data_IF_160821026694
#
_entry.id   IF_160821026694
#
_cell.length_a   1.000
_cell.length_b   1.000
_cell.length_c   1.000
_cell.angle_alpha   90.00
_cell.angle_beta   90.00
_cell.angle_gamma   90.00
#
_symmetry.space_group_name_H-M   'P 1'
#
loop_
_entity.id
_entity.type
_entity.pdbx_description
1 polymer ?
#
# COMPACT_ATOMS: atom_id res chain seq x y z
N UNK A 1 -22.35 23.81 13.94
CA UNK A 1 -21.66 24.13 12.45
C UNK A 1 -20.26 24.39 12.77
N UNK A 2 -19.82 23.68 12.49
CA UNK A 2 -18.02 22.76 11.86
C UNK A 2 -17.35 23.95 11.28
N UNK A 3 -16.40 25.15 11.33
CA UNK A 3 -15.79 25.67 10.18
C UNK A 3 -14.70 24.85 9.73
N UNK A 4 -14.13 24.60 9.07
CA UNK A 4 -13.22 24.21 8.10
C UNK A 4 -12.44 24.71 7.62
N UNK A 5 -10.89 24.42 7.14
CA UNK A 5 -9.83 24.60 6.17
C UNK A 5 -9.16 23.72 5.54
N UNK A 6 -9.35 23.74 4.36
CA UNK A 6 -8.74 23.30 3.53
C UNK A 6 -7.21 23.49 3.04
N UNK A 7 -6.30 22.56 3.65
CA UNK A 7 -4.65 23.05 3.03
C UNK A 7 -4.79 21.79 1.60
N UNK A 8 -4.31 22.29 0.59
CA UNK A 8 -4.35 21.85 -0.61
C UNK A 8 -6.04 21.52 -1.57
N UNK A 9 -5.58 22.26 -2.83
CA UNK A 9 -7.33 22.15 -3.19
C UNK A 9 -6.86 21.75 -4.61
N UNK A 10 -6.23 20.68 -5.05
CA UNK A 10 -6.64 19.71 -5.94
C UNK A 10 -7.70 19.20 -5.93
N UNK A 11 -7.33 17.98 -7.51
CA UNK A 11 -8.32 16.95 -7.27
C UNK A 11 -9.08 16.22 -6.42
N UNK A 12 -8.32 15.94 -5.14
CA UNK A 12 -9.24 15.11 -3.89
C UNK A 12 -9.89 16.55 -2.78
N UNK A 13 -9.31 17.42 -2.70
CA UNK A 13 -9.78 18.76 -1.92
C UNK A 13 -11.02 19.65 -2.78
N UNK A 14 -11.22 19.59 -4.03
CA UNK A 14 -11.80 19.97 -4.58
C UNK A 14 -13.11 18.87 -4.80
N UNK A 15 -13.05 17.31 -5.04
CA UNK A 15 -13.92 16.77 -4.69
C UNK A 15 -14.88 16.81 -3.24
N UNK A 16 -13.85 16.71 -2.29
CA UNK A 16 -14.14 16.86 -0.77
C UNK A 16 -15.45 18.52 -1.04
N UNK A 17 -14.27 19.75 -1.28
CA UNK A 17 -15.29 20.71 -0.89
C UNK A 17 -16.84 20.50 -1.97
N UNK A 18 -16.60 20.16 -2.96
CA UNK A 18 -18.40 19.75 -3.41
C UNK A 18 -18.87 18.88 -3.15
N UNK A 19 -18.58 17.77 -2.64
CA UNK A 19 -19.38 16.97 -1.64
C UNK A 19 -20.34 17.43 -0.20
N UNK A 20 -19.49 18.61 0.22
CA UNK A 20 -20.35 19.35 1.57
C UNK A 20 -20.85 20.56 1.63
N UNK A 21 -20.27 20.68 0.12
CA UNK A 21 -21.49 22.00 0.29
C UNK A 21 -22.76 21.77 -0.68
N UNK A 22 -22.58 20.35 -1.40
CA UNK A 22 -24.27 19.85 -1.72
C UNK A 22 -25.05 19.37 -1.13
N UNK A 23 -24.10 18.61 0.14
CA UNK A 23 -25.35 17.65 1.03
C UNK A 23 -24.92 18.21 2.30
N UNK A 24 -23.98 18.92 3.15
CA UNK A 24 -24.56 19.34 4.21
C UNK A 24 -24.43 20.72 4.62
N UNK A 25 -25.57 21.24 5.59
CA UNK A 25 -25.64 22.26 5.86
C UNK A 25 -24.89 22.83 7.39
N UNK A 26 -24.32 21.62 8.28
CA UNK A 26 -23.47 21.64 9.59
C UNK A 26 -22.20 22.14 9.43
N UNK A 27 -21.70 22.08 7.89
CA UNK A 27 -20.15 22.23 7.76
C UNK A 27 -19.94 23.50 7.16
N UNK A 28 -19.16 24.28 7.28
CA UNK A 28 -18.51 25.36 6.61
C UNK A 28 -17.09 25.16 6.76
N UNK A 29 -16.44 25.56 5.45
CA UNK A 29 -15.64 25.79 4.83
C UNK A 29 -14.91 27.43 5.38
N UNK A 30 -14.11 27.68 5.36
CA UNK A 30 -14.29 29.11 5.83
C UNK A 30 -12.78 29.79 5.25
N UNK A 31 -11.68 28.62 4.82
CA UNK A 31 -10.53 29.22 4.16
C UNK A 31 -9.90 28.36 3.50
N UNK A 32 -9.00 28.00 2.70
CA UNK A 32 -8.63 27.61 2.08
C UNK A 32 -7.04 27.82 1.69
N UNK A 33 -6.45 26.84 1.37
CA UNK A 33 -4.42 27.15 1.19
C UNK A 33 -4.46 26.68 0.18
N UNK A 34 -3.78 27.10 -0.84
CA UNK A 34 -2.89 26.50 -2.15
C UNK A 34 -1.85 27.41 -2.58
N UNK A 35 -0.77 26.48 -3.09
CA UNK A 35 0.44 27.14 -3.64
C UNK A 35 0.40 28.09 -4.49
N UNK A 36 -0.94 28.29 -5.86
CA UNK A 36 -1.22 29.03 -6.64
C UNK A 36 -2.26 29.73 -6.18
N UNK A 37 -2.49 31.26 -5.24
CA UNK A 37 -3.86 31.64 -5.42
C UNK A 37 -4.34 32.38 -6.66
N UNK A 38 -3.64 32.55 -7.58
CA UNK A 38 -3.67 33.30 -9.25
C UNK A 38 -4.33 32.20 -9.78
N UNK A 39 -4.26 30.74 -10.06
CA UNK A 39 -5.31 30.03 -10.39
C UNK A 39 -6.61 30.15 -10.68
N UNK A 40 -7.10 30.02 -12.04
CA UNK A 40 -8.46 29.97 -11.96
C UNK A 40 -8.44 28.66 -11.77
N UNK A 41 -10.09 28.57 -10.97
CA UNK A 41 -10.97 27.56 -10.66
C UNK A 41 -12.32 27.03 -10.66
N UNK A 42 -12.53 26.05 -11.48
CA UNK A 42 -14.05 26.19 -11.94
C UNK A 42 -14.99 26.16 -11.00
N UNK A 43 -14.82 26.18 -9.49
CA UNK A 43 -15.14 26.05 -8.16
C UNK A 43 -15.48 27.93 -7.95
N UNK A 44 -16.80 27.27 -7.18
CA UNK A 44 -16.96 29.06 -6.95
C UNK A 44 -16.34 29.06 -5.30
N UNK A 45 -15.63 29.55 -5.26
CA UNK A 45 -15.09 30.07 -3.93
C UNK A 45 -15.61 31.58 -3.25
N UNK A 46 -16.41 31.82 -3.74
CA UNK A 46 -17.01 33.59 -3.07
C UNK A 46 -17.48 33.01 -1.60
N UNK A 47 -17.02 34.37 -0.74
CA UNK A 47 -16.73 34.02 0.65
C UNK A 47 -15.84 33.26 1.49
N UNK A 48 -14.94 32.95 0.66
CA UNK A 48 -13.81 31.89 1.31
C UNK A 48 -12.63 32.26 1.08
N UNK A 49 -12.13 32.30 2.16
CA UNK A 49 -10.55 33.04 2.29
C UNK A 49 -9.71 32.08 1.55
N UNK A 50 -9.07 32.37 0.46
CA UNK A 50 -7.88 31.74 -0.03
C UNK A 50 -6.75 32.32 0.31
N UNK A 51 -5.47 31.62 0.54
CA UNK A 51 -4.51 32.16 0.78
C UNK A 51 -2.80 30.88 0.59
N UNK A 52 -2.11 31.80 0.22
CA UNK A 52 -1.10 30.67 0.14
C UNK A 52 -0.20 30.44 1.03
N UNK A 53 0.19 30.97 2.52
CA UNK A 53 0.06 30.97 3.50
C UNK A 53 -0.54 29.82 4.09
N UNK A 54 0.03 28.24 4.31
CA UNK A 54 -0.83 27.38 4.52
C UNK A 54 -0.84 26.94 6.12
N UNK A 55 0.27 28.01 7.22
CA UNK A 55 0.09 28.03 8.40
C UNK A 55 -1.11 28.62 8.94
N UNK A 56 -1.57 29.97 8.21
CA UNK A 56 -2.70 30.44 8.50
C UNK A 56 -3.69 29.36 8.93
N UNK A 57 -3.98 28.62 8.28
CA UNK A 57 -4.84 27.30 8.76
C UNK A 57 -5.05 26.62 10.06
N UNK A 58 -3.87 26.63 10.49
CA UNK A 58 -3.34 26.13 11.72
C UNK A 58 -3.48 27.06 12.92
N UNK A 59 -3.04 28.35 12.79
CA UNK A 59 -3.54 29.18 13.90
C UNK A 59 -4.80 30.13 13.79
N UNK A 60 -5.57 29.60 12.88
CA UNK A 60 -6.42 30.10 12.64
C UNK A 60 -8.03 30.18 14.07
N UNK A 61 -8.26 31.14 14.74
CA UNK A 61 -8.95 30.22 15.89
C UNK A 61 -10.83 29.96 15.40
N UNK A 62 -10.86 30.25 14.17
CA UNK A 62 -12.15 29.93 13.86
C UNK A 62 -12.41 28.35 13.09
N UNK A 63 -11.26 28.12 12.76
CA UNK A 63 -11.08 26.66 11.93
C UNK A 63 -11.33 25.48 13.72
N UNK A 64 -11.95 24.87 13.43
CA UNK A 64 -12.46 23.38 14.47
C UNK A 64 -11.63 22.43 13.39
N UNK A 65 -11.66 21.79 12.29
CA UNK A 65 -10.70 21.01 11.36
C UNK A 65 -10.14 21.52 10.17
N UNK A 66 -8.87 20.83 10.60
CA UNK A 66 -8.25 21.17 9.51
C UNK A 66 -8.33 19.83 8.46
N UNK A 67 -8.45 19.44 7.28
CA UNK A 67 -8.46 18.99 6.32
C UNK A 67 -7.17 18.96 5.21
N UNK A 68 -6.27 18.00 5.45
CA UNK A 68 -4.94 17.90 4.78
C UNK A 68 -5.02 16.98 3.54
N UNK A 69 -4.72 18.00 1.89
CA UNK A 69 -4.31 17.40 0.89
C UNK A 69 -3.40 17.58 0.40
N UNK A 70 -2.55 18.35 0.91
CA UNK A 70 -1.09 18.58 0.03
C UNK A 70 0.08 17.88 -0.13
N UNK A 71 0.24 16.57 0.77
CA UNK A 71 0.98 15.61 0.46
C UNK A 71 2.28 15.67 1.32
N UNK A 72 3.33 14.93 0.57
CA UNK A 72 4.28 15.15 1.03
C UNK A 72 4.71 14.12 2.92
N UNK A 73 6.30 13.95 2.73
CA UNK A 73 6.39 13.18 4.52
C UNK A 73 6.69 14.30 5.27
N UNK A 74 7.58 15.73 4.87
CA UNK A 74 8.29 16.48 5.92
C UNK A 74 7.67 17.73 5.60
N UNK A 75 8.10 18.63 5.74
CA UNK A 75 8.13 20.44 5.20
C UNK A 75 6.87 21.35 5.98
N UNK A 76 6.02 21.54 4.58
CA UNK A 76 4.63 22.53 4.95
C UNK A 76 3.55 21.80 5.31
N UNK A 77 3.56 20.06 5.18
CA UNK A 77 1.95 19.23 5.34
C UNK A 77 2.68 18.93 6.99
N UNK A 78 3.88 18.27 7.43
CA UNK A 78 4.37 18.07 9.25
C UNK A 78 4.06 19.33 9.55
N UNK A 79 4.83 20.76 9.86
CA UNK A 79 4.52 22.12 10.10
C UNK A 79 3.29 22.02 10.33
N UNK A 80 2.67 22.16 9.35
CA UNK A 80 0.73 22.16 9.24
C UNK A 80 0.45 21.77 10.20
N UNK A 81 0.36 20.32 10.13
CA UNK A 81 -0.66 19.23 10.98
C UNK A 81 -0.62 19.44 12.74
N UNK A 82 1.24 19.40 12.94
CA UNK A 82 1.66 19.59 13.93
C UNK A 82 1.13 20.96 14.94
N UNK A 83 1.31 22.16 14.04
CA UNK A 83 0.81 23.49 14.50
C UNK A 83 -0.92 23.59 14.64
N UNK A 84 -1.46 22.76 13.64
CA UNK A 84 -3.10 22.39 13.73
C UNK A 84 -2.96 21.82 15.31
N UNK A 85 -2.31 20.66 15.80
CA UNK A 85 -2.93 19.61 16.81
C UNK A 85 -2.36 20.94 17.75
N UNK A 86 -1.37 21.23 18.07
CA UNK A 86 -0.87 22.18 19.26
C UNK A 86 -2.07 23.21 19.26
N UNK A 87 -3.21 23.68 18.26
CA UNK A 87 -3.89 24.67 18.16
C UNK A 87 -5.13 24.21 19.05
N UNK A 88 -5.34 22.50 19.04
CA UNK A 88 -6.27 21.70 19.21
C UNK A 88 -7.77 21.99 18.13
N UNK A 89 -7.19 21.45 16.97
CA UNK A 89 -7.83 21.36 15.58
C UNK A 89 -7.70 19.77 15.44
N UNK A 90 -8.92 19.70 15.16
CA UNK A 90 -9.20 18.09 14.46
C UNK A 90 -8.20 18.00 13.02
N UNK A 91 -7.96 16.89 12.73
CA UNK A 91 -7.34 16.61 11.66
C UNK A 91 -7.72 15.67 11.00
N UNK A 92 -7.95 15.48 9.53
CA UNK A 92 -8.53 15.12 8.55
C UNK A 92 -7.29 14.99 7.29
N UNK A 93 -6.53 13.59 7.28
CA UNK A 93 -5.54 13.88 6.20
C UNK A 93 -5.03 12.51 5.18
N UNK A 94 -5.69 12.95 3.99
CA UNK A 94 -5.25 11.52 2.61
C UNK A 94 -3.65 11.58 2.90
N UNK A 95 -2.86 12.18 3.23
CA UNK A 95 -1.39 12.01 3.54
C UNK A 95 -0.60 10.85 4.24
N UNK A 96 -0.69 9.78 3.80
CA UNK A 96 -0.08 8.49 3.96
C UNK A 96 1.36 8.64 4.54
N UNK A 97 2.14 9.25 3.69
CA UNK A 97 3.43 9.50 3.88
C UNK A 97 4.18 9.99 5.22
N UNK A 98 3.05 11.34 5.45
CA UNK A 98 3.30 12.01 6.92
C UNK A 98 3.16 11.30 7.93
N UNK A 99 1.89 10.14 7.91
CA UNK A 99 1.71 9.58 8.63
C UNK A 99 2.75 8.01 8.98
N UNK A 100 3.20 7.36 8.26
CA UNK A 100 3.84 6.62 8.20
C UNK A 100 5.57 7.00 8.39
N UNK A 101 5.63 8.13 7.83
CA UNK A 101 7.42 9.06 8.82
C UNK A 101 7.28 9.69 10.43
N UNK A 102 5.77 10.48 10.47
CA UNK A 102 5.84 11.35 11.95
C UNK A 102 4.58 10.56 12.49
N UNK A 103 4.05 9.62 11.64
CA UNK A 103 3.02 9.33 12.87
C UNK A 103 2.95 9.17 14.22
N UNK A 104 3.91 8.19 14.60
CA UNK A 104 3.70 8.03 16.22
C UNK A 104 3.71 9.62 16.98
N UNK A 105 4.40 10.63 16.66
CA UNK A 105 4.91 11.75 17.44
C UNK A 105 3.45 12.59 17.30
N UNK A 106 2.61 12.55 16.11
CA UNK A 106 1.79 12.94 15.93
C UNK A 106 0.76 12.39 16.22
N UNK A 107 0.49 11.22 16.57
CA UNK A 107 -0.58 10.85 17.27
C UNK A 107 -0.68 10.84 18.92
N UNK A 108 0.90 11.19 18.94
CA UNK A 108 0.96 11.39 20.77
C UNK A 108 0.56 12.79 21.06
N UNK A 109 1.27 13.58 20.16
CA UNK A 109 0.63 14.97 19.69
C UNK A 109 -0.83 15.72 20.03
N UNK A 110 -1.40 14.87 19.07
CA UNK A 110 -3.11 14.54 19.39
C UNK A 110 -3.59 14.32 20.79
N UNK A 111 -3.26 12.74 20.93
CA UNK A 111 -3.77 12.30 22.04
C UNK A 111 -3.86 13.51 23.39
N UNK A 112 -2.89 14.05 23.34
CA UNK A 112 -2.24 15.06 24.85
C UNK A 112 -2.87 15.95 24.61
N UNK A 113 -3.26 16.78 23.55
CA UNK A 113 -4.65 17.63 23.44
C UNK A 113 -6.05 17.50 22.59
N UNK A 114 -6.18 16.42 23.51
CA UNK A 114 -7.80 15.57 23.08
C UNK A 114 -8.09 16.05 21.74
N UNK A 115 -7.44 16.00 20.69
CA UNK A 115 -8.06 16.30 19.01
C UNK A 115 -7.50 14.83 18.07
N UNK A 116 -8.26 14.35 17.39
CA UNK A 116 -8.46 12.97 16.39
C UNK A 116 -7.66 14.05 15.35
N UNK A 117 -6.94 12.15 15.01
CA UNK A 117 -6.17 12.32 13.65
C UNK A 117 -7.33 11.28 13.23
N UNK A 118 -7.97 11.51 11.96
CA UNK A 118 -8.66 10.65 11.15
C UNK A 118 -7.95 10.54 9.60
N UNK A 119 -8.25 9.12 8.78
CA UNK A 119 -7.30 9.09 7.63
C UNK A 119 -7.65 7.97 7.37
N UNK A 120 -8.98 7.74 6.82
CA UNK A 120 -9.65 7.06 5.66
C UNK A 120 -8.82 7.35 4.61
N UNK A 121 -9.13 8.60 4.06
CA UNK A 121 -8.75 8.66 2.65
C UNK A 121 -7.59 8.62 2.61
N UNK A 122 -6.58 8.54 3.66
CA UNK A 122 -4.56 8.17 3.37
C UNK A 122 -4.44 6.69 2.58
N UNK A 123 -4.99 5.35 3.44
CA UNK A 123 -4.67 4.29 3.04
C UNK A 123 -5.74 3.62 1.37
N UNK A 124 -6.79 3.37 1.39
CA UNK A 124 -7.15 2.62 0.08
C UNK A 124 -9.14 3.77 -0.40
N UNK A 125 -8.52 4.66 -0.19
CA UNK A 125 -9.42 5.11 -1.01
C UNK A 125 -10.94 5.39 -0.53
N UNK A 126 -11.55 4.97 -1.58
CA UNK A 126 -13.12 4.48 -1.38
C UNK A 126 -13.49 3.25 -0.56
N UNK A 127 -12.76 2.28 -0.03
CA UNK A 127 -12.88 1.15 0.75
C UNK A 127 -12.43 1.71 2.22
N UNK A 128 -13.37 1.17 3.15
CA UNK A 128 -13.24 1.77 4.56
C UNK A 128 -12.68 0.78 5.33
N UNK A 129 -11.13 0.80 5.07
CA UNK A 129 -10.57 -0.16 5.93
C UNK A 129 -10.17 0.45 7.79
N UNK A 130 -9.83 1.72 7.45
CA UNK A 130 -9.51 2.45 8.59
C UNK A 130 -10.51 1.92 9.39
N UNK A 131 -11.37 2.29 9.79
CA UNK A 131 -12.88 2.57 10.33
C UNK A 131 -13.02 0.95 10.35
N UNK A 132 -13.29 -0.29 9.40
CA UNK A 132 -13.55 -1.68 9.88
C UNK A 132 -12.75 -1.77 10.74
N UNK A 133 -11.00 -1.52 10.72
CA UNK A 133 -10.10 -2.44 11.42
C UNK A 133 -9.85 -1.75 13.02
N UNK A 134 -9.87 -0.55 12.42
CA UNK A 134 -10.30 0.64 14.27
C UNK A 134 -11.64 0.08 14.99
N UNK A 135 -12.73 0.00 14.76
CA UNK A 135 -14.22 0.31 14.98
C UNK A 135 -14.85 -1.30 15.08
N UNK A 136 -14.78 -2.11 13.88
CA UNK A 136 -15.74 -3.14 13.68
C UNK A 136 -15.27 -4.24 14.33
N UNK A 137 -13.19 -4.49 13.98
CA UNK A 137 -12.80 -5.38 14.63
C UNK A 137 -11.99 -5.20 15.53
N UNK A 138 -12.12 -4.29 16.04
CA UNK A 138 -11.18 -3.58 17.33
C UNK A 138 -10.83 -4.93 18.03
N UNK A 139 -12.05 -5.61 18.85
CA UNK A 139 -11.44 -6.99 19.74
C UNK A 139 -11.10 -8.04 18.88
N UNK A 140 -11.16 -8.28 17.85
CA UNK A 140 -11.06 -9.37 16.93
C UNK A 140 -9.31 -9.84 17.21
N UNK A 141 -8.35 -10.53 17.41
CA UNK A 141 -7.00 -10.90 17.24
C UNK A 141 -6.88 -11.31 15.49
N UNK A 142 -6.61 -9.93 14.87
CA UNK A 142 -6.66 -9.83 13.50
C UNK A 142 -5.11 -10.60 13.73
N UNK A 143 -4.76 -11.65 12.32
CA UNK A 143 -3.64 -12.33 12.23
C UNK A 143 -2.63 -12.06 11.27
N UNK A 144 -3.90 -11.42 10.34
CA UNK A 144 -3.32 -10.96 8.77
C UNK A 144 -3.65 -9.97 8.48
N UNK A 145 -3.34 -9.09 8.07
CA UNK A 145 -4.37 -8.12 6.55
C UNK A 145 -3.44 -7.96 5.50
N UNK A 146 -3.72 -8.09 4.33
CA UNK A 146 -2.61 -7.82 3.45
C UNK A 146 -3.85 -7.48 2.19
N UNK A 147 -3.26 -7.19 0.99
CA UNK A 147 -3.90 -6.26 -0.13
C UNK A 147 -3.24 -5.74 -1.21
N UNK A 148 -4.22 -5.57 -2.14
CA UNK A 148 -3.65 -4.85 -3.69
C UNK A 148 -3.98 -3.14 -3.13
N UNK A 149 -2.63 -2.50 -2.62
CA UNK A 149 -3.16 -1.32 -2.08
C UNK A 149 -2.48 -0.31 -3.16
N UNK A 150 -1.85 -0.64 -4.25
CA UNK A 150 -1.60 0.27 -5.33
C UNK A 150 -2.17 0.27 -7.01
N UNK A 151 -3.63 0.99 -6.92
CA UNK A 151 -3.95 1.14 -8.46
C UNK A 151 -3.06 0.94 -9.65
N UNK A 152 -2.29 1.91 -9.61
CA UNK A 152 -0.90 1.89 -10.51
C UNK A 152 -0.68 0.71 -11.05
N UNK A 153 0.02 0.19 -10.06
CA UNK A 153 0.87 -0.95 -10.20
C UNK A 153 -0.59 -2.18 -10.62
N UNK A 154 -1.12 -2.36 -10.02
CA UNK A 154 -2.36 -3.59 -10.52
C UNK A 154 -2.79 -3.29 -11.82
N UNK A 155 -3.06 -2.09 -12.34
CA UNK A 155 -3.28 -1.55 -13.74
C UNK A 155 -2.59 -2.23 -14.80
N UNK A 156 -1.21 -1.98 -14.44
CA UNK A 156 0.11 -2.65 -15.15
C UNK A 156 0.02 -3.95 -15.01
N UNK A 157 0.12 -4.53 -13.97
CA UNK A 157 0.08 -6.47 -13.88
C UNK A 157 -1.37 -6.46 -14.79
N UNK A 158 -2.14 -6.14 -14.55
CA UNK A 158 -3.18 -6.75 -15.23
C UNK A 158 -3.32 -6.73 -16.53
N UNK A 159 -3.02 -5.18 -17.26
CA UNK A 159 -2.62 -4.71 -18.82
C UNK A 159 -1.66 -6.19 -19.25
N UNK A 160 -0.15 -6.29 -18.65
CA UNK A 160 0.37 -6.82 -18.91
C UNK A 160 0.18 -8.45 -19.08
N UNK A 161 -0.53 -9.08 -18.36
CA UNK A 161 -1.32 -10.41 -18.18
C UNK A 161 -2.03 -10.57 -19.41
N UNK A 162 -2.96 -9.32 -19.88
CA UNK A 162 -4.20 -9.50 -20.77
C UNK A 162 -4.01 -8.78 -22.37
N UNK A 163 -2.78 -7.94 -22.05
CA UNK A 163 -2.57 -7.60 -23.34
C UNK A 163 -1.07 -8.43 -24.36
N UNK A 164 -0.39 -8.76 -23.40
CA UNK A 164 0.83 -9.32 -23.80
C UNK A 164 1.73 -7.93 -23.89
N UNK A 165 1.17 -6.91 -23.31
CA UNK A 165 2.52 -5.96 -23.58
C UNK A 165 3.65 -5.79 -22.44
N UNK A 166 4.78 -5.21 -22.69
CA UNK A 166 6.06 -5.02 -22.08
C UNK A 166 5.57 -4.25 -21.18
N UNK A 167 6.04 -4.13 -19.74
CA UNK A 167 5.77 -2.73 -18.78
C UNK A 167 6.27 -1.56 -19.26
N UNK A 168 6.95 -1.37 -20.15
CA UNK A 168 7.36 0.14 -20.26
C UNK A 168 6.08 0.98 -21.21
N UNK A 169 5.86 -0.29 -21.96
CA UNK A 169 4.36 -0.05 -22.96
C UNK A 169 3.41 0.39 -22.46
N UNK A 170 3.18 -0.60 -20.97
CA UNK A 170 1.86 -0.04 -20.28
C UNK A 170 2.13 0.66 -19.37
N UNK A 171 3.21 1.09 -19.28
CA UNK A 171 3.28 2.34 -18.17
C UNK A 171 3.14 3.91 -18.98
N UNK A 172 3.41 3.75 -20.26
CA UNK A 172 3.15 4.93 -20.47
C UNK A 172 2.22 5.00 -21.30
N UNK A 173 0.99 3.77 -21.22
CA UNK A 173 -0.57 3.84 -22.03
C UNK A 173 -1.29 4.76 -19.91
N UNK A 174 -0.65 4.21 -18.94
CA UNK A 174 -1.07 4.56 -17.53
C UNK A 174 -0.91 6.18 -17.43
N UNK A 175 0.34 6.07 -17.86
CA UNK A 175 0.63 7.78 -17.85
C UNK A 175 -0.26 8.88 -18.70
N UNK A 176 -0.76 8.25 -19.85
CA UNK A 176 -1.67 8.72 -21.07
C UNK A 176 -3.27 8.98 -20.17
N UNK A 177 -3.48 7.94 -19.78
CA UNK A 177 -4.61 7.73 -19.17
C UNK A 177 -4.75 8.39 -17.49
N UNK A 178 -3.59 9.04 -16.94
CA UNK A 178 -3.74 9.44 -15.68
C UNK A 178 -3.60 8.85 -14.24
N UNK A 179 -3.45 7.49 -14.84
CA UNK A 179 -2.86 6.39 -13.72
C UNK A 179 -1.72 6.51 -12.71
N UNK A 180 -0.83 6.93 -13.79
CA UNK A 180 0.48 6.97 -13.40
C UNK A 180 1.13 8.55 -13.63
N UNK A 181 2.15 9.33 -12.95
CA UNK A 181 2.47 10.10 -12.40
C UNK A 181 3.92 10.09 -14.07
N UNK A 182 4.55 11.32 -14.33
CA UNK A 182 5.49 11.43 -15.00
C UNK A 182 6.53 10.58 -13.50
N UNK A 183 6.59 10.86 -12.85
CA UNK A 183 7.72 9.94 -12.39
C UNK A 183 6.74 9.34 -11.26
N UNK A 184 6.77 7.45 -11.76
CA UNK A 184 5.95 6.89 -11.08
C UNK A 184 6.53 5.77 -10.36
N UNK A 185 7.88 6.21 -9.94
CA UNK A 185 8.62 5.73 -8.53
C UNK A 185 8.38 5.12 -7.64
N UNK A 186 7.47 6.34 -7.10
CA UNK A 186 6.41 5.81 -5.89
C UNK A 186 5.85 4.84 -5.86
N UNK A 187 5.34 4.35 -6.97
CA UNK A 187 4.14 3.19 -7.47
C UNK A 187 4.56 2.38 -7.48
N UNK A 188 5.51 2.45 -8.80
CA UNK A 188 6.35 1.14 -9.37
C UNK A 188 7.11 0.55 -8.35
N UNK A 189 7.96 1.41 -7.60
CA UNK A 189 9.03 0.72 -6.31
C UNK A 189 8.34 0.05 -5.26
N UNK A 190 6.92 0.37 -5.48
CA UNK A 190 5.85 -0.01 -4.37
C UNK A 190 5.97 0.95 -3.15
N UNK A 191 6.57 1.55 -2.92
CA UNK A 191 6.64 2.63 -1.98
C UNK A 191 5.41 3.37 -1.46
N UNK A 192 4.46 3.38 -2.24
CA UNK A 192 3.29 3.69 -2.18
C UNK A 192 2.14 3.06 -1.16
N UNK A 193 2.45 1.64 -1.29
CA UNK A 193 1.75 0.55 -0.98
C UNK A 193 2.95 0.14 0.49
N UNK A 194 3.59 0.64 0.26
CA UNK A 194 4.48 0.55 1.95
C UNK A 194 4.09 1.29 2.99
N UNK A 195 3.57 2.67 2.94
CA UNK A 195 3.13 3.45 3.80
C UNK A 195 1.91 3.23 4.08
N UNK A 196 0.84 2.30 3.21
CA UNK A 196 -0.59 2.51 3.50
C UNK A 196 -0.67 0.78 4.18
N UNK A 197 0.50 -0.31 4.05
CA UNK A 197 0.55 -1.47 4.91
C UNK A 197 1.60 -1.37 6.07
N UNK A 198 1.88 -0.06 6.20
CA UNK A 198 2.62 0.07 7.32
C UNK A 198 1.69 0.58 8.97
N UNK A 199 1.20 1.45 7.86
CA UNK A 199 -0.09 2.06 9.21
C UNK A 199 -1.17 1.40 8.94
N UNK A 200 -1.47 0.36 7.98
CA UNK A 200 -2.76 -0.59 8.23
C UNK A 200 -2.19 -2.11 9.84
N UNK A 201 -0.34 -1.81 9.48
CA UNK A 201 -0.21 -3.25 10.26
C UNK A 201 0.07 -2.80 11.66
N UNK A 202 0.28 -1.16 11.98
CA UNK A 202 -0.01 -0.80 13.12
C UNK A 202 -1.29 -0.60 14.03
N UNK A 203 -2.14 -0.12 12.87
CA UNK A 203 -3.82 -0.22 13.75
C UNK A 203 -4.21 -1.55 13.71
N UNK A 204 -4.00 -2.66 12.82
CA UNK A 204 -4.28 -3.98 13.56
C UNK A 204 -3.91 -4.78 14.24
N UNK A 205 -2.44 -4.87 14.86
CA UNK A 205 -1.74 -5.38 15.74
C UNK A 205 -1.77 -4.30 17.00
N UNK A 206 -2.05 -2.92 16.86
CA UNK A 206 -1.39 -2.65 18.40
C UNK A 206 -0.21 -2.45 18.63
N UNK A 207 0.95 -1.90 16.90
CA UNK A 207 2.02 -1.78 17.47
C UNK A 207 2.40 -0.86 17.11
N UNK A 208 3.64 0.59 17.19
CA UNK A 208 4.09 1.76 16.54
C UNK A 208 4.72 1.56 15.26
N UNK A 209 3.89 3.00 14.50
CA UNK A 209 4.34 2.97 13.52
C UNK A 209 5.36 2.72 12.65
N UNK A 210 6.45 1.46 12.23
CA UNK A 210 7.57 1.50 11.78
C UNK A 210 8.19 1.07 10.16
N UNK A 211 7.92 2.70 9.87
CA UNK A 211 8.11 2.20 7.74
C UNK A 211 9.66 1.75 7.92
N UNK A 212 10.59 2.11 8.25
CA UNK A 212 12.17 1.48 8.24
C UNK A 212 11.91 -0.26 8.56
N UNK A 213 10.86 -0.52 8.37
CA UNK A 213 11.00 -2.38 8.91
C UNK A 213 10.31 -3.11 7.97
N UNK A 214 9.49 -1.53 6.85
CA UNK A 214 9.17 -2.68 6.07
C UNK A 214 10.14 -2.96 5.25
N UNK A 215 10.15 -4.23 4.17
CA UNK A 215 10.29 -4.64 3.14
C UNK A 215 9.55 -4.42 1.74
N UNK A 216 10.64 -3.90 1.18
CA UNK A 216 9.95 -3.38 -0.26
C UNK A 216 10.50 -3.77 -1.35
N UNK A 217 9.92 -4.72 -2.46
CA UNK A 217 9.95 -4.33 -3.53
C UNK A 217 9.22 -4.14 -4.64
N UNK A 218 9.29 -3.87 -5.86
CA UNK A 218 8.35 -3.04 -6.66
C UNK A 218 8.83 -4.10 -7.75
N UNK A 219 7.55 -3.99 -8.99
CA UNK A 219 7.15 -4.18 -9.93
C UNK A 219 8.06 -4.56 -11.02
N UNK A 220 8.89 -3.45 -11.15
CA UNK A 220 9.63 -3.62 -12.28
C UNK A 220 10.63 -4.61 -12.86
N UNK A 221 10.87 -5.75 -12.49
CA UNK A 221 11.33 -6.81 -12.35
C UNK A 221 10.62 -7.71 -13.36
N UNK A 222 9.20 -7.47 -13.22
CA UNK A 222 8.00 -9.03 -13.74
C UNK A 222 8.32 -8.67 -15.50
N UNK A 223 8.25 -9.53 -15.87
CA UNK A 223 8.82 -9.78 -17.39
C UNK A 223 7.33 -10.81 -17.48
N UNK A 224 7.03 -10.59 -18.82
CA UNK A 224 5.60 -10.92 -19.51
C UNK A 224 5.48 -12.26 -19.74
N UNK A 225 6.93 -13.56 -19.68
CA UNK A 225 6.66 -14.83 -19.64
C UNK A 225 6.52 -14.94 -18.13
N UNK A 226 6.52 -14.64 -17.39
CA UNK A 226 6.13 -14.80 -15.69
C UNK A 226 4.72 -14.69 -15.70
N UNK A 227 3.83 -13.74 -16.47
CA UNK A 227 2.34 -14.17 -16.45
C UNK A 227 1.98 -16.00 -17.14
N UNK A 228 2.62 -16.31 -18.04
CA UNK A 228 2.27 -16.73 -18.83
C UNK A 228 3.07 -18.23 -17.77
N UNK A 229 3.98 -18.30 -17.39
CA UNK A 229 4.17 -19.27 -16.22
C UNK A 229 3.14 -19.67 -15.23
N UNK A 230 3.40 -18.47 -14.58
CA UNK A 230 2.04 -18.26 -13.73
C UNK A 230 1.18 -18.93 -13.65
N UNK A 231 0.41 -18.47 -14.92
CA UNK A 231 -1.12 -18.87 -15.15
C UNK A 231 -1.11 -20.38 -15.72
N UNK A 232 0.24 -21.52 -15.76
CA UNK A 232 0.37 -22.34 -16.40
C UNK A 232 0.41 -23.46 -15.28
N UNK A 233 0.77 -22.64 -13.83
CA UNK A 233 0.79 -23.54 -12.89
C UNK A 233 -0.38 -23.13 -11.96
N UNK A 234 -1.72 -22.31 -12.34
CA UNK A 234 -2.46 -22.26 -11.40
C UNK A 234 -2.48 -20.40 -10.80
N UNK A 235 -1.83 -19.70 -11.04
CA UNK A 235 -1.23 -18.34 -10.55
C UNK A 235 -1.32 -17.13 -11.39
N UNK A 236 -1.91 -16.04 -10.74
CA UNK A 236 -1.68 -14.29 -10.96
C UNK A 236 -0.99 -13.84 -10.16
N UNK A 237 -0.35 -12.83 -10.79
CA UNK A 237 1.29 -12.18 -10.12
C UNK A 237 0.18 -10.75 -9.96
N UNK A 238 0.74 -10.12 -8.38
CA UNK A 238 -0.21 -9.64 -7.93
C UNK A 238 0.82 -8.43 -6.72
N UNK A 239 0.80 -6.92 -7.00
CA UNK A 239 1.92 -6.39 -6.05
C UNK A 239 1.04 -6.75 -4.49
N UNK A 240 1.41 -7.34 -3.80
CA UNK A 240 0.89 -6.81 -2.81
C UNK A 240 1.47 -6.31 -1.03
N UNK A 241 0.71 -5.56 -0.53
CA UNK A 241 1.00 -5.03 0.91
C UNK A 241 0.52 -6.08 1.51
N UNK A 242 1.80 -6.81 2.79
CA UNK A 242 0.93 -7.87 3.43
C UNK A 242 1.99 -7.50 4.89
N UNK A 243 0.62 -7.70 5.71
CA UNK A 243 1.43 -7.69 7.52
C UNK A 243 0.64 -8.73 8.17
N UNK A 244 1.48 -9.88 8.67
CA UNK A 244 1.08 -10.65 9.43
C UNK A 244 1.83 -10.93 10.63
N UNK A 245 0.79 -11.13 11.59
CA UNK A 245 1.23 -10.92 13.24
C UNK A 245 1.52 -12.74 13.54
N UNK A 246 2.15 -13.05 14.46
CA UNK A 246 2.72 -14.43 15.05
C UNK A 246 2.67 -13.83 16.88
N UNK A 247 2.42 -15.07 17.52
CA UNK A 247 2.51 -14.88 18.81
C UNK A 247 2.62 -13.52 19.52
N UNK A 248 4.76 -13.57 19.21
CA UNK A 248 5.49 -12.45 19.59
C UNK A 248 6.19 -11.67 19.10
N UNK A 249 5.30 -11.55 17.80
CA UNK A 249 6.05 -10.56 16.03
C UNK A 249 5.20 -10.91 15.55
N UNK A 250 5.72 -9.90 14.77
CA UNK A 250 4.82 -9.85 13.21
C UNK A 250 5.72 -9.05 12.29
N UNK A 251 5.63 -9.24 11.03
CA UNK A 251 6.21 -8.69 9.72
C UNK A 251 5.54 -8.24 8.89
N UNK A 252 6.06 -7.32 7.92
CA UNK A 252 5.06 -6.20 7.08
C UNK A 252 6.26 -6.37 5.81
N UNK A 253 5.69 -6.15 4.71
CA UNK A 253 6.42 -6.49 3.43
C UNK A 253 5.79 -5.75 2.30
N UNK A 254 6.37 -5.28 1.12
CA UNK A 254 5.14 -5.63 -0.15
C UNK A 254 6.45 -6.15 -1.14
N UNK A 255 5.90 -6.79 -2.02
CA UNK A 255 6.63 -7.43 -3.09
C UNK A 255 5.27 -8.09 -3.96
N UNK A 256 5.97 -8.15 -5.27
CA UNK A 256 5.46 -9.00 -6.08
C UNK A 256 5.10 -10.53 -5.49
N UNK A 257 3.57 -11.30 -5.48
CA UNK A 257 3.47 -12.59 -5.09
C UNK A 257 2.94 -12.84 -6.33
N UNK A 258 2.67 -14.38 -6.56
CA UNK A 258 2.11 -15.49 -6.92
C UNK A 258 0.80 -15.93 -6.12
N UNK A 259 -0.57 -15.53 -6.23
CA UNK A 259 -1.98 -15.77 -5.89
C UNK A 259 -2.60 -16.75 -6.47
N UNK A 260 -2.69 -17.47 -5.84
CA UNK A 260 -3.79 -18.34 -6.77
C UNK A 260 -4.67 -18.05 -7.18
N UNK A 261 -5.34 -18.95 -8.45
CA UNK A 261 -6.26 -17.99 -9.22
C UNK A 261 -7.16 -17.74 -9.21
N UNK A 262 -7.57 -18.84 -8.88
CA UNK A 262 -9.43 -19.18 -8.10
C UNK A 262 -9.61 -17.73 -6.31
N UNK A 263 -8.63 -17.43 -5.78
CA UNK A 263 -8.72 -16.54 -5.13
C UNK A 263 -8.98 -14.62 -5.21
N UNK A 264 -9.88 -14.63 -4.35
CA UNK A 264 -10.69 -13.64 -4.26
C UNK A 264 -9.80 -12.45 -4.80
N UNK A 265 -8.54 -11.99 -4.48
CA UNK A 265 -7.38 -10.95 -4.75
C UNK A 265 -7.15 -11.21 -6.38
N UNK A 266 -7.02 -12.62 -6.77
CA UNK A 266 -6.20 -12.53 -7.60
C UNK A 266 -7.66 -12.30 -9.16
N UNK A 267 -8.68 -12.26 -8.77
CA UNK A 267 -10.06 -11.79 -9.83
C UNK A 267 -10.16 -9.86 -9.50
N UNK A 268 -9.13 -9.16 -8.69
CA UNK A 268 -9.08 -7.88 -8.12
C UNK A 268 -8.10 -7.03 -9.60
N UNK A 269 -9.29 -6.43 -10.94
CA UNK A 269 -7.95 -6.29 -11.81
C UNK A 269 -8.31 -4.83 -12.08
N UNK A 270 -7.37 -4.16 -13.05
CA UNK A 270 -7.33 -2.76 -13.26
C UNK A 270 -6.87 -2.31 -12.50
N UNK A 271 -7.38 -0.67 -12.04
CA UNK A 271 -7.04 0.09 -11.10
C UNK A 271 -7.67 -0.24 -9.92
N UNK A 272 -8.27 -1.17 -9.64
CA UNK A 272 -9.10 -1.54 -8.30
C UNK A 272 -8.56 -1.64 -7.04
N UNK A 273 -8.22 -1.38 -6.41
CA UNK A 273 -7.59 -1.98 -4.99
C UNK A 273 -8.16 -3.16 -3.88
N UNK A 274 -7.34 -3.79 -3.63
CA UNK A 274 -8.50 -5.05 -2.28
C UNK A 274 -7.67 -5.29 -1.16
N UNK A 275 -8.46 -5.40 -0.24
CA UNK A 275 -7.80 -5.82 1.54
C UNK A 275 -8.54 -6.71 1.77
N UNK A 276 -7.52 -7.37 2.03
CA UNK A 276 -8.37 -8.63 3.09
C UNK A 276 -7.42 -8.78 4.49
N UNK A 277 -8.41 -8.77 5.54
CA UNK A 277 -8.21 -9.29 6.86
C UNK A 277 -8.46 -10.45 7.56
N UNK A 278 -8.04 -11.39 8.17
CA UNK A 278 -8.06 -12.51 8.93
C UNK A 278 -7.89 -12.15 10.00
N UNK A 279 -9.22 -12.70 10.85
CA UNK A 279 -9.11 -12.84 11.92
C UNK A 279 -9.69 -14.15 12.82
N UNK A 280 -9.87 -14.04 14.13
CA UNK A 280 -10.34 -15.41 14.94
C UNK A 280 -11.41 -15.35 14.73
N UNK A 281 -12.36 -14.20 15.04
CA UNK A 281 -13.86 -14.40 15.22
C UNK A 281 -15.09 -14.59 13.96
N UNK A 282 -14.48 -14.11 13.16
CA UNK A 282 -15.11 -13.61 11.76
C UNK A 282 -14.64 -14.71 10.58
N UNK A 283 -13.11 -14.68 10.69
CA UNK A 283 -12.35 -15.45 9.85
C UNK A 283 -11.60 -14.58 8.93
N UNK A 284 -12.24 -14.57 7.03
CA UNK A 284 -11.92 -13.74 6.47
C UNK A 284 -12.96 -12.53 5.81
N UNK A 285 -12.24 -11.33 5.61
CA UNK A 285 -12.88 -10.33 5.03
C UNK A 285 -12.13 -10.05 3.97
N UNK A 286 -12.69 -9.81 2.97
CA UNK A 286 -12.74 -8.64 1.97
C UNK A 286 -13.46 -7.79 1.92
N UNK A 287 -12.50 -6.50 1.01
CA UNK A 287 -13.01 -5.35 0.62
C UNK A 287 -12.62 -4.90 -0.49
N UNK A 288 -13.59 -4.66 -1.61
CA UNK A 288 -12.82 -4.26 -3.07
C UNK A 288 -13.52 -3.21 -3.44
N UNK A 289 -13.04 -2.61 -4.09
CA UNK A 289 -13.27 -0.68 -4.59
C UNK A 289 -12.38 0.08 -4.84
N UNK A 290 -12.53 1.38 -5.66
CA UNK A 290 -11.58 2.33 -5.87
C UNK A 290 -10.35 2.62 -4.72
N UNK A 291 -8.89 1.96 -5.08
CA UNK A 291 -8.50 2.75 -4.00
C UNK A 291 -8.22 4.89 -4.05
N UNK A 292 -8.27 4.85 -5.01
CA UNK A 292 -7.94 6.79 -5.13
C UNK A 292 -8.51 6.96 -6.24
N UNK A 293 -8.35 8.37 -6.35
CA UNK A 293 -9.40 9.54 -7.37
C UNK A 293 -9.88 10.17 -6.34
N UNK A 294 -10.37 11.47 -7.32
CA UNK A 294 -10.97 12.51 -6.27
C UNK A 294 -12.32 12.34 -5.68
N UNK A 295 -13.25 11.85 -6.35
CA UNK A 295 -14.79 11.19 -5.77
C UNK A 295 -14.72 9.88 -4.75
N UNK A 296 -13.58 8.80 -4.89
CA UNK A 296 -13.82 8.05 -3.41
C UNK A 296 -12.98 8.46 -2.69
N UNK A 297 -12.04 9.76 -2.74
CA UNK A 297 -10.91 9.80 -1.38
C UNK A 297 -11.24 11.09 -1.00
N UNK A 298 -12.61 11.54 -1.39
CA UNK A 298 -13.03 13.29 -1.05
C UNK A 298 -14.64 12.61 -0.33
N UNK A 299 -15.12 11.05 -0.75
CA UNK A 299 -16.22 10.76 0.01
C UNK A 299 -15.46 9.80 1.61
N UNK A 300 -14.39 9.59 1.81
CA UNK A 300 -13.71 9.18 2.84
C UNK A 300 -13.17 10.02 3.62
N UNK A 301 -13.25 11.42 3.39
CA UNK A 301 -12.68 12.61 3.91
C UNK A 301 -14.16 13.01 5.00
N UNK A 302 -14.99 12.89 3.58
CA UNK A 302 -16.54 13.31 4.08
C UNK A 302 -17.17 12.32 5.49
N UNK A 303 -16.79 11.11 5.36
CA UNK A 303 -16.93 9.81 6.25
C UNK A 303 -16.51 10.35 7.65
N UNK A 304 -14.97 10.75 7.57
CA UNK A 304 -14.30 11.01 8.78
C UNK A 304 -14.72 12.18 9.50
N UNK A 305 -15.33 13.54 8.48
CA UNK A 305 -15.46 14.50 9.15
C UNK A 305 -17.23 14.12 9.93
N UNK A 306 -18.05 13.74 9.34
CA UNK A 306 -19.35 12.77 9.59
C UNK A 306 -19.17 12.30 10.64
N UNK A 307 -18.05 11.44 10.92
CA UNK A 307 -17.63 10.55 13.06
C UNK A 307 -17.08 11.58 13.59
N UNK A 308 -16.62 12.73 13.19
CA UNK A 308 -15.76 14.08 13.78
C UNK A 308 -17.39 14.55 15.12
N UNK A 309 -18.43 15.01 13.59
CA UNK A 309 -19.71 15.55 14.17
C UNK A 309 -20.65 15.38 15.00
N UNK A 310 -20.66 13.57 14.87
CA UNK A 310 -21.40 12.52 16.22
C UNK A 310 -20.35 12.52 17.16
N UNK A 311 -19.07 13.26 17.71
CA UNK A 311 -18.65 13.47 18.72
C UNK A 311 -17.61 11.79 18.75
N UNK A 312 -17.69 11.28 17.67
CA UNK A 312 -16.45 9.90 17.56
C UNK A 312 -15.42 10.64 17.67
N UNK A 313 -14.84 11.26 18.96
CA UNK A 313 -13.30 11.67 19.04
C UNK A 313 -12.82 9.84 19.13
N UNK A 314 -12.23 9.49 17.91
CA UNK A 314 -11.68 7.79 18.14
C UNK A 314 -9.49 8.52 18.02
N UNK A 315 -9.36 7.31 18.86
CA UNK A 315 -7.86 7.50 19.02
C UNK A 315 -7.70 6.74 17.54
N UNK A 316 -6.80 7.82 16.86
CA UNK A 316 -5.96 7.41 15.29
C UNK A 316 -5.59 5.57 15.37
N UNK A 317 -4.91 5.37 15.99
CA UNK A 317 -4.49 3.74 16.17
C UNK A 317 -5.78 2.65 17.10
N UNK A 318 -6.80 3.07 17.27
CA UNK A 318 -7.64 2.41 17.95
C UNK A 318 -7.27 2.01 19.16
N UNK A 319 -5.99 2.34 19.60
CA UNK A 319 -5.64 2.35 20.99
C UNK A 319 -4.63 3.20 21.47
N UNK A 320 -4.63 3.91 22.27
CA UNK A 320 -3.43 4.92 22.87
C UNK A 320 -2.62 4.32 22.74
N UNK A 321 -1.29 5.32 21.71
CA UNK A 321 0.06 4.73 21.51
C UNK A 321 0.90 4.07 22.50
N UNK A 322 0.86 4.88 24.00
CA UNK A 322 1.31 4.21 25.00
C UNK A 322 1.04 2.56 25.34
N UNK A 323 -0.14 2.34 24.66
CA UNK A 323 -0.83 1.15 25.06
C UNK A 323 0.05 -0.15 24.46
N UNK A 324 0.76 0.93 23.27
CA UNK A 324 1.11 -0.08 21.55
C UNK A 324 2.01 -1.45 22.31
N UNK A 325 1.49 -2.82 21.93
CA UNK A 325 2.08 -3.83 21.88
C UNK A 325 3.70 -3.61 21.25
N UNK A 326 4.52 -4.33 22.30
CA UNK A 326 6.27 -4.60 22.06
C UNK A 326 6.68 -5.91 21.55
N UNK A 327 5.65 -5.84 20.36
CA UNK A 327 6.12 -7.18 19.41
C UNK A 327 7.40 -6.97 18.68
N UNK A 328 8.38 -8.32 18.35
CA UNK A 328 9.44 -8.23 17.32
C UNK A 328 9.11 -8.04 15.88
N UNK A 329 9.42 -7.07 15.19
CA UNK A 329 9.27 -7.17 14.15
C UNK A 329 10.52 -7.81 13.55
N UNK A 330 9.90 -9.06 12.55
CA UNK A 330 10.90 -10.20 11.65
C UNK A 330 10.94 -9.83 10.55
N UNK A 331 12.70 -9.65 10.50
CA UNK A 331 13.14 -9.48 8.75
C UNK A 331 12.87 -10.69 8.10
N UNK A 332 12.78 -10.05 6.94
CA UNK A 332 12.19 -11.34 5.34
C UNK A 332 12.54 -12.43 5.74
N UNK A 333 13.83 -12.46 6.16
CA UNK A 333 15.41 -13.31 5.92
C UNK A 333 14.75 -14.55 7.00
N UNK A 334 13.98 -14.19 7.69
CA UNK A 334 13.34 -15.33 8.86
C UNK A 334 12.09 -15.87 9.04
N UNK A 335 11.53 -15.38 7.51
CA UNK A 335 10.32 -15.75 7.45
C UNK A 335 10.62 -16.53 5.84
N UNK A 336 9.11 -17.54 5.58
CA UNK A 336 9.37 -18.53 5.13
C UNK A 336 8.25 -18.83 4.21
N UNK A 337 8.80 -18.93 2.69
CA UNK A 337 7.68 -18.65 1.69
C UNK A 337 7.96 -19.86 0.30
N UNK A 338 7.12 -20.13 -0.41
CA UNK A 338 7.18 -21.12 -1.77
C UNK A 338 7.52 -19.81 -2.34
N UNK A 339 8.17 -20.45 -3.61
CA UNK A 339 8.96 -19.47 -4.73
C UNK A 339 8.54 -20.23 -5.76
N UNK A 340 8.12 -19.26 -6.62
CA UNK A 340 8.23 -19.52 -8.30
C UNK A 340 9.83 -18.92 -8.74
N UNK A 341 10.81 -19.98 -9.15
CA UNK A 341 12.12 -19.74 -9.83
C UNK A 341 12.13 -19.73 -11.65
N UNK A 342 12.45 -18.85 -12.16
CA UNK A 342 12.83 -18.26 -13.64
C UNK A 342 14.15 -18.88 -13.72
N UNK A 343 14.94 -19.82 -14.12
CA UNK A 343 16.31 -20.22 -14.67
C UNK A 343 16.82 -19.82 -16.46
N UNK A 344 16.90 -19.50 -16.89
CA UNK A 344 17.75 -19.27 -18.14
C UNK A 344 19.31 -20.07 -17.99
N UNK A 345 19.35 -21.07 -19.07
CA UNK A 345 20.55 -21.61 -18.85
C UNK A 345 20.67 -22.38 -20.29
N UNK A 346 22.24 -22.71 -20.26
CA UNK A 346 23.06 -23.48 -21.35
C UNK A 346 22.08 -24.75 -21.63
N UNK A 347 21.25 -24.87 -22.54
CA UNK A 347 20.62 -26.87 -23.00
C UNK A 347 21.53 -27.57 -23.27
N UNK A 348 21.88 -28.02 -22.06
CA UNK A 348 23.82 -28.85 -21.77
C UNK A 348 23.19 -29.90 -21.23
N UNK A 349 23.67 -31.17 -21.21
CA UNK A 349 23.26 -32.37 -20.62
C UNK A 349 23.70 -31.88 -18.91
N UNK A 350 22.84 -32.25 -18.33
CA UNK A 350 23.24 -32.50 -16.79
C UNK A 350 23.27 -30.96 -16.22
N UNK A 351 22.67 -29.98 -16.33
CA UNK A 351 22.54 -28.68 -15.77
C UNK A 351 21.20 -28.95 -14.61
N UNK A 352 20.47 -29.58 -15.35
CA UNK A 352 18.75 -30.06 -13.93
C UNK A 352 19.74 -30.90 -13.04
N UNK A 353 20.24 -31.55 -12.95
CA UNK A 353 21.20 -32.12 -12.04
C UNK A 353 21.92 -31.02 -11.11
N UNK A 354 22.61 -30.56 -11.81
CA UNK A 354 23.24 -29.28 -10.83
C UNK A 354 21.95 -28.70 -10.41
N UNK A 355 21.32 -28.02 -10.41
CA UNK A 355 20.13 -27.01 -10.45
C UNK A 355 19.74 -27.98 -8.93
N UNK A 356 19.06 -29.40 -9.23
CA UNK A 356 18.33 -29.89 -8.71
C UNK A 356 19.13 -30.64 -7.10
N UNK A 357 20.74 -30.36 -7.03
CA UNK A 357 21.51 -30.90 -5.97
C UNK A 357 21.82 -29.64 -5.31
N UNK A 358 22.00 -28.35 -5.57
CA UNK A 358 22.00 -27.22 -4.91
C UNK A 358 20.93 -27.01 -4.05
N UNK A 359 19.78 -27.46 -4.96
CA UNK A 359 18.08 -27.14 -3.86
C UNK A 359 18.20 -28.47 -3.18
N UNK A 360 18.48 -29.68 -3.37
CA UNK A 360 18.18 -30.44 -2.37
C UNK A 360 19.52 -30.74 -1.30
N UNK A 361 20.79 -30.14 -1.76
CA UNK A 361 21.74 -29.67 -0.53
C UNK A 361 21.19 -28.48 0.66
N UNK A 362 20.26 -27.45 -0.23
CA UNK A 362 19.63 -26.04 0.59
C UNK A 362 18.32 -26.88 1.30
N UNK A 363 18.12 -28.33 1.55
CA UNK A 363 16.49 -28.99 1.56
C UNK A 363 15.53 -27.73 1.12
N UNK A 364 15.84 -27.63 0.22
CA UNK A 364 14.72 -27.21 -0.95
C UNK A 364 13.59 -27.92 -1.96
N UNK A 365 12.51 -28.55 -1.06
CA UNK A 365 11.73 -29.29 -1.86
C UNK A 365 11.05 -28.72 -3.01
N UNK A 366 11.27 -29.22 -4.42
CA UNK A 366 10.28 -28.91 -5.44
C UNK A 366 9.01 -29.44 -5.53
N UNK A 367 7.79 -28.54 -5.54
CA UNK A 367 6.16 -28.31 -6.33
C UNK A 367 6.19 -29.22 -7.40
N UNK A 368 7.19 -28.18 -8.29
CA UNK A 368 6.06 -28.25 -9.41
C UNK A 368 7.31 -27.96 -10.42
N UNK A 369 7.38 -28.16 -11.48
CA UNK A 369 8.97 -27.80 -12.43
C UNK A 369 8.01 -28.05 -14.14
N UNK A 370 8.61 -26.86 -15.08
CA UNK A 370 8.95 -27.05 -15.72
C UNK A 370 10.39 -26.82 -16.55
N UNK A 371 10.50 -27.33 -17.86
CA UNK A 371 11.49 -27.04 -18.92
C UNK A 371 11.43 -26.75 -20.44
N UNK A 372 11.52 -25.90 -20.67
CA UNK A 372 11.14 -25.71 -22.27
C UNK A 372 12.48 -24.90 -23.09
N UNK A 373 12.19 -24.83 -24.20
CA UNK A 373 13.69 -24.40 -25.14
C UNK A 373 13.06 -22.55 -24.64
N UNK A 374 14.11 -21.76 -25.04
CA UNK A 374 14.28 -20.30 -23.96
C UNK A 374 14.30 -19.42 -25.79
N UNK A 375 13.67 -18.33 -25.79
CA UNK A 375 13.50 -17.56 -26.67
C UNK A 375 15.40 -17.35 -27.43
N UNK A 376 16.01 -17.72 -26.54
CA UNK A 376 17.58 -17.46 -27.09
C UNK A 376 18.54 -19.31 -27.54
N UNK A 377 18.47 -19.24 -28.50
CA UNK A 377 19.11 -20.27 -29.08
C UNK A 377 20.08 -21.12 -28.44
N UNK A 378 19.99 -22.47 -28.24
CA UNK A 378 21.05 -23.05 -26.84
C UNK A 378 20.69 -23.11 -26.12
N UNK A 379 19.64 -22.20 -25.56
CA UNK A 379 19.34 -22.32 -23.63
C UNK A 379 17.81 -22.72 -23.29
N UNK A 380 17.79 -22.94 -22.34
CA UNK A 380 16.54 -23.59 -21.87
C UNK A 380 16.09 -22.91 -20.83
N UNK A 381 14.82 -22.75 -20.68
CA UNK A 381 13.67 -22.12 -19.93
C UNK A 381 13.64 -22.86 -18.45
N UNK A 382 14.41 -23.29 -17.24
CA UNK A 382 13.47 -23.80 -16.30
C UNK A 382 12.76 -23.13 -15.12
N UNK A 383 11.91 -23.08 -15.05
CA UNK A 383 10.46 -22.57 -14.22
C UNK A 383 10.27 -23.73 -12.65
N UNK A 384 10.20 -23.15 -11.98
CA UNK A 384 10.48 -24.07 -10.62
C UNK A 384 8.94 -24.02 -9.81
N UNK A 385 8.57 -24.33 -8.61
CA UNK A 385 7.97 -23.93 -8.23
C UNK A 385 8.38 -24.47 -6.85
N UNK A 386 8.34 -24.02 -6.09
CA UNK A 386 8.97 -24.82 -4.15
C UNK A 386 8.23 -25.12 -3.38
N UNK A 387 8.49 -25.87 -2.58
CA UNK A 387 7.57 -25.82 -0.95
C UNK A 387 7.80 -24.52 -0.12
N UNK A 388 7.31 -24.61 1.23
CA UNK A 388 7.60 -23.54 1.71
C UNK A 388 9.29 -23.89 2.45
N UNK A 389 9.78 -22.53 2.73
CA UNK A 389 11.19 -22.82 2.88
C UNK A 389 11.93 -21.22 3.76
N UNK A 390 12.66 -20.83 4.27
CA UNK A 390 12.85 -19.95 5.09
C UNK A 390 13.75 -18.50 4.22
N UNK A 391 13.66 -18.00 3.80
CA UNK A 391 13.91 -17.14 3.00
C UNK A 391 15.59 -16.57 3.16
N UNK A 392 16.29 -16.79 3.74
CA UNK A 392 17.83 -16.95 4.42
C UNK A 392 18.17 -18.57 3.22
N UNK A 393 17.71 -19.28 3.56
CA UNK A 393 18.14 -20.51 2.94
C UNK A 393 17.87 -20.46 1.68
N UNK A 394 16.75 -19.83 1.08
CA UNK A 394 16.64 -19.76 -0.50
C UNK A 394 17.54 -18.55 -0.78
N UNK A 395 17.84 -17.81 -0.13
CA UNK A 395 18.84 -16.80 -0.66
C UNK A 395 19.88 -17.43 -0.81
N UNK A 396 20.79 -17.96 -0.12
CA UNK A 396 21.87 -19.08 -0.26
C UNK A 396 22.03 -20.03 -1.54
N UNK A 397 20.43 -20.49 -1.37
CA UNK A 397 20.30 -21.93 -3.21
C UNK A 397 20.65 -21.31 -3.75
N UNK A 398 19.63 -19.83 -4.18
CA UNK A 398 20.05 -18.73 -5.39
C UNK A 398 21.42 -18.02 -5.38
N UNK A 399 22.04 -17.48 -4.45
CA UNK A 399 23.04 -17.56 -4.70
C UNK A 399 24.15 -18.71 -5.34
N UNK A 400 24.36 -19.59 -4.89
CA UNK A 400 24.94 -21.15 -5.32
C UNK A 400 24.76 -21.11 -7.07
N UNK A 401 23.64 -21.25 -7.65
CA UNK A 401 22.89 -21.28 -8.55
C UNK A 401 23.00 -20.11 -9.13
N UNK A 402 23.49 -18.91 -9.25
CA UNK A 402 24.10 -17.69 -9.58
C UNK A 402 25.28 -17.78 -10.40
N UNK A 403 26.08 -18.46 -9.44
CA UNK A 403 27.46 -18.76 -9.59
C UNK A 403 27.85 -19.62 -10.56
N UNK A 404 27.12 -20.75 -11.11
CA UNK A 404 26.77 -21.65 -12.16
C UNK A 404 27.30 -21.40 -13.21
N UNK A 405 28.44 -21.61 -13.85
CA UNK A 405 29.03 -20.60 -15.38
C UNK A 405 27.91 -21.20 -16.66
N UNK A 406 27.07 -22.02 -16.09
CA UNK A 406 26.12 -22.44 -17.42
C UNK A 406 24.97 -21.13 -17.23
N UNK A 407 24.65 -20.70 -16.48
CA UNK A 407 23.51 -19.67 -16.36
C UNK A 407 23.36 -18.51 -16.65
N UNK A 408 22.74 -18.04 -17.94
CA UNK A 408 22.80 -17.00 -18.77
C UNK A 408 21.97 -15.79 -18.03
N UNK A 409 21.30 -15.09 -17.36
CA UNK A 409 21.04 -14.28 -15.90
C UNK A 409 20.80 -14.27 -15.09
N UNK A 410 21.15 -14.05 -14.06
CA UNK A 410 20.64 -14.32 -12.60
C UNK A 410 19.13 -14.85 -12.62
N UNK A 411 19.03 -15.42 -11.84
CA UNK A 411 18.11 -16.23 -11.22
C UNK A 411 16.56 -15.00 -10.90
N UNK A 412 15.59 -15.48 -11.59
CA UNK A 412 14.67 -14.56 -11.20
C UNK A 412 13.53 -15.18 -10.28
N UNK A 413 12.84 -14.63 -9.82
CA UNK A 413 11.83 -15.53 -8.28
C UNK A 413 11.03 -14.40 -8.22
N UNK A 414 10.01 -15.02 -7.45
CA UNK A 414 8.44 -14.45 -7.18
C UNK A 414 8.07 -15.40 -6.08
N UNK A 415 7.94 -14.53 -4.93
CA UNK A 415 7.09 -15.30 -3.56
C UNK A 415 5.86 -16.09 -4.06
N UNK A 416 5.31 -16.94 -3.48
CA UNK A 416 3.76 -17.03 -3.53
C UNK A 416 3.37 -16.80 -2.27
N UNK A 417 1.67 -16.32 -2.40
CA UNK A 417 1.08 -15.86 -1.12
C UNK A 417 -0.22 -16.43 -0.87
N UNK A 418 -0.37 -17.31 -0.28
CA UNK A 418 -1.53 -18.23 -0.42
C UNK A 418 -1.48 -19.54 0.57
#
# INVERSE_FOLDING_TARGET
>A
MRNIGIAGFGTVGQSFFTQINKNFKNFRVIQIAVKNVKKKRKINLKNIKVTSKVQELATNPNIQVLVECIGGSSGAAYKLVKTAIENKKHIITANKALLAIHGNELVKLAEKNNVSISYEAAIAGGIPIVKTVRENLKYNNISKIYGILNGTCNYILTKMEKEGKDFSLVLKDAQKLGFAELDPTFDIKGIDAAHKITLLSSLAFNVPIKFSSTYIEGVDKVELDDFRFAREFGYKIKLLGIAERKKDSYEQRVHPCLVKEDSEIAKVENELNAVVVIDDMIGKTVLIGPGAGGKPTGAAIVADLIDLNRGNINLPLGNSISNSKKLKNINILDSSFAYYLKIVVKDEVGVMRRISDILARNKISIDQQKQEHSNKRGYATIVIITHKIKEKIFSKAIKEINNMKRINNKVKFIRTEG
#
